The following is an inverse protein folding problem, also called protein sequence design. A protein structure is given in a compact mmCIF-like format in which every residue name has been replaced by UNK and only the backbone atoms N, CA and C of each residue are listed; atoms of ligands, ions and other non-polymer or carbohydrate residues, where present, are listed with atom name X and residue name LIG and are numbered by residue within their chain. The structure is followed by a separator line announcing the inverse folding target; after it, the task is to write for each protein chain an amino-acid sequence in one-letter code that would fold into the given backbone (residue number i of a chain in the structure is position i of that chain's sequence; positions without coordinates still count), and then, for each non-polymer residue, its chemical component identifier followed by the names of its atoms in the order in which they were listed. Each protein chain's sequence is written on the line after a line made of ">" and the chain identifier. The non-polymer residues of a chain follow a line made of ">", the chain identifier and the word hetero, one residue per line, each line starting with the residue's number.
data_IF_421045342647
#
_entry.id   IF_421045342647
#
_cell.length_a   1.000
_cell.length_b   1.000
_cell.length_c   1.000
_cell.angle_alpha   90.00
_cell.angle_beta   90.00
_cell.angle_gamma   90.00
#
_symmetry.space_group_name_H-M   'P 1'
#
loop_
_entity.id
_entity.type
_entity.pdbx_description
1 polymer ?
#
# COMPACT_ATOMS: atom_id res chain seq x y z
N UNK A 1 12.97 21.23 5.81
CA UNK A 1 13.35 19.79 5.25
C UNK A 1 12.44 19.02 4.78
N UNK A 2 12.23 18.71 3.80
CA UNK A 2 11.34 17.15 3.81
C UNK A 2 12.39 16.43 2.76
N UNK A 3 13.56 15.81 3.58
CA UNK A 3 14.58 14.96 2.97
C UNK A 3 13.38 13.49 2.21
N UNK A 4 13.94 13.50 1.21
CA UNK A 4 12.98 12.44 0.51
C UNK A 4 12.67 11.04 0.62
N UNK A 5 11.60 10.60 1.39
CA UNK A 5 11.81 9.32 1.58
C UNK A 5 12.93 8.82 3.42
N UNK A 6 13.36 9.65 3.80
CA UNK A 6 14.36 9.79 5.03
C UNK A 6 13.55 9.65 6.01
N UNK A 7 13.06 10.46 6.53
CA UNK A 7 12.09 10.48 7.65
C UNK A 7 10.69 9.43 7.64
N UNK A 8 11.04 8.50 8.72
CA UNK A 8 9.69 7.69 8.88
C UNK A 8 8.63 8.92 9.11
N UNK A 9 7.09 8.89 8.72
CA UNK A 9 5.63 9.26 9.39
C UNK A 9 5.24 8.38 10.25
N UNK A 10 5.26 8.74 11.25
CA UNK A 10 5.43 8.33 12.31
C UNK A 10 3.51 9.09 13.12
N UNK A 11 3.05 9.86 12.48
CA UNK A 11 2.04 10.19 12.72
C UNK A 11 0.63 9.44 12.44
N UNK A 12 -0.08 9.50 12.61
CA UNK A 12 -1.91 9.11 12.02
C UNK A 12 -1.85 9.48 10.45
N UNK A 13 -2.76 9.09 9.54
CA UNK A 13 -3.38 7.34 10.20
C UNK A 13 -1.80 6.00 9.84
N UNK A 14 -2.11 5.25 10.89
CA UNK A 14 -1.46 4.10 10.64
C UNK A 14 -0.98 3.71 9.35
N UNK A 15 -0.12 3.06 9.13
CA UNK A 15 0.67 2.15 7.54
C UNK A 15 -0.75 1.56 6.88
N UNK A 16 -1.51 0.54 7.87
CA UNK A 16 -1.83 -0.55 7.83
C UNK A 16 -3.50 -0.01 7.26
N UNK A 17 -3.72 1.15 8.27
CA UNK A 17 -4.93 1.87 8.05
C UNK A 17 -4.90 2.31 6.43
N UNK A 18 -3.59 3.06 5.52
CA UNK A 18 -3.46 3.36 4.52
C UNK A 18 -3.26 2.56 3.79
N UNK A 19 -2.93 1.32 4.22
CA UNK A 19 -2.81 0.12 2.70
C UNK A 19 -4.71 -0.62 2.97
N UNK A 20 -5.20 -0.89 4.10
CA UNK A 20 -6.66 -0.95 4.36
C UNK A 20 -7.62 -0.04 3.17
N UNK A 21 -7.49 1.19 3.01
CA UNK A 21 -7.84 2.45 1.90
C UNK A 21 -7.82 2.34 0.61
N UNK A 22 -6.52 1.41 0.23
CA UNK A 22 -6.19 1.31 -1.10
C UNK A 22 -6.25 -0.41 -1.44
N UNK A 23 -6.69 -1.02 -0.80
CA UNK A 23 -7.08 -2.42 -0.81
C UNK A 23 -8.85 -2.52 -0.79
N UNK A 24 -9.64 -1.69 -0.07
CA UNK A 24 -11.07 -1.28 -0.51
C UNK A 24 -11.08 -0.37 -2.04
N UNK A 25 -10.38 0.17 -2.28
CA UNK A 25 -10.61 0.72 -3.34
C UNK A 25 -10.09 0.23 -4.70
N UNK A 26 -9.48 -1.22 -4.55
CA UNK A 26 -8.68 -2.09 -5.66
C UNK A 26 -10.31 -3.02 -5.49
N UNK A 27 -10.93 -3.53 -5.16
CA UNK A 27 -11.45 -4.08 -5.27
C UNK A 27 -12.44 -4.63 -5.98
N UNK A 28 -12.28 -5.39 -7.04
CA UNK A 28 -13.50 -5.17 -8.20
C UNK A 28 -12.76 -4.17 -9.53
N UNK A 29 -11.59 -3.47 -9.33
CA UNK A 29 -10.74 -2.89 -9.94
C UNK A 29 -9.46 -3.99 -10.62
N UNK A 30 -8.49 -4.11 -9.48
CA UNK A 30 -7.19 -4.89 -9.66
C UNK A 30 -7.62 -6.06 -9.35
N UNK A 31 -8.26 -6.93 -8.12
CA UNK A 31 -8.60 -8.47 -7.80
C UNK A 31 -9.83 -7.96 -7.61
N UNK A 32 -10.57 -9.15 -7.61
CA UNK A 32 -12.20 -9.38 -7.22
C UNK A 32 -12.35 -9.17 -5.88
N UNK A 33 -11.24 -9.66 -5.16
CA UNK A 33 -11.79 -9.79 -3.51
C UNK A 33 -10.21 -9.39 -2.73
N UNK A 34 -10.11 -8.67 -1.80
CA UNK A 34 -9.22 -8.34 -1.19
C UNK A 34 -8.47 -9.48 -0.63
N UNK A 35 -8.82 -10.52 -0.39
CA UNK A 35 -8.03 -11.91 0.32
C UNK A 35 -7.45 -12.21 -0.96
N UNK A 36 -7.68 -11.81 -2.40
CA UNK A 36 -6.42 -12.41 -2.97
C UNK A 36 -5.02 -11.79 -2.99
N UNK A 37 -4.88 -10.37 -2.52
CA UNK A 37 -3.53 -9.98 -2.02
C UNK A 37 -3.33 -10.82 -0.38
N UNK A 38 -2.09 -11.37 -1.34
CA UNK A 38 -1.26 -12.90 -0.11
C UNK A 38 0.13 -12.81 0.64
N UNK A 39 0.83 -11.41 -0.38
CA UNK A 39 1.74 -10.90 0.59
C UNK A 39 2.40 -9.21 0.05
N UNK A 40 2.48 -8.74 1.29
CA UNK A 40 2.59 -6.87 1.61
C UNK A 40 3.97 -6.58 1.91
N UNK A 41 4.30 -5.47 1.17
CA UNK A 41 5.60 -4.72 1.77
C UNK A 41 5.03 -2.93 1.55
N UNK A 42 5.11 -2.79 3.23
CA UNK A 42 4.22 -1.37 3.56
C UNK A 42 5.38 -0.90 4.29
N UNK A 43 5.75 0.75 3.11
CA UNK A 43 6.32 1.87 4.02
C UNK A 43 5.53 3.33 3.91
N UNK A 44 5.89 3.38 5.20
CA UNK A 44 5.30 5.27 5.51
C UNK A 44 6.71 6.34 5.75
N UNK A 45 6.51 7.04 5.09
CA UNK A 45 7.49 8.39 5.23
C UNK A 45 7.16 9.67 4.12
N UNK A 46 7.72 10.81 4.80
CA UNK A 46 7.81 12.11 4.48
C UNK A 46 8.15 12.40 3.53
N UNK A 47 7.88 12.71 2.38
CA UNK A 47 7.96 13.27 1.02
C UNK A 47 7.51 14.70 0.40
N UNK A 48 8.23 15.13 -1.16
CA UNK A 48 7.75 16.20 -1.29
C UNK A 48 6.34 16.47 -1.82
N UNK A 49 5.78 15.37 -2.36
CA UNK A 49 4.36 14.74 -2.84
C UNK A 49 3.81 14.36 -1.73
N UNK A 50 2.15 14.72 -1.76
CA UNK A 50 1.34 14.22 -0.76
C UNK A 50 0.73 12.72 -1.88
N UNK A 51 0.81 11.48 -1.17
CA UNK A 51 0.30 10.58 -2.20
C UNK A 51 0.79 9.03 -1.75
N UNK A 52 0.00 8.18 -1.93
CA UNK A 52 0.77 6.88 -2.56
C UNK A 52 0.88 6.19 -3.85
N UNK A 53 2.15 5.64 -3.57
CA UNK A 53 2.56 4.73 -4.56
C UNK A 53 2.36 3.56 -4.89
N UNK A 54 1.79 2.36 -5.55
CA UNK A 54 0.95 1.32 -5.36
C UNK A 54 1.88 0.65 -6.37
N UNK A 55 2.43 -0.92 -6.54
CA UNK A 55 2.70 -1.58 -7.53
C UNK A 55 2.39 -2.84 -6.83
N UNK A 56 1.75 -3.72 -8.15
CA UNK A 56 0.70 -4.67 -7.98
C UNK A 56 1.44 -5.57 -9.13
N UNK A 57 1.74 -6.97 -8.20
CA UNK A 57 2.10 -7.70 -9.59
C UNK A 57 1.02 -9.05 -8.89
N UNK A 58 1.04 -10.00 -10.04
CA UNK A 58 0.54 -11.11 -9.93
C UNK A 58 1.71 -12.21 -9.44
N UNK A 59 1.63 -13.67 -8.78
CA UNK A 59 2.50 -14.32 -7.71
C UNK A 59 2.34 -15.50 -8.57
N UNK A 60 3.43 -16.00 -9.10
CA UNK A 60 3.72 -17.42 -9.42
C UNK A 60 3.49 -18.49 -8.58
N UNK A 61 2.48 -18.03 -7.76
CA UNK A 61 1.68 -19.04 -6.82
C UNK A 61 0.74 -19.77 -7.23
N UNK A 62 0.25 -20.63 -6.77
CA UNK A 62 -1.40 -21.71 -7.19
C UNK A 62 -2.75 -21.28 -6.34
N UNK A 63 -3.40 -21.50 -6.99
CA UNK A 63 -4.85 -20.39 -6.14
C UNK A 63 -5.50 -21.76 -5.47
N UNK A 64 -5.93 -21.56 -4.33
CA UNK A 64 -6.46 -22.91 -3.47
C UNK A 64 -7.91 -22.99 -3.77
#
# INVERSE_FOLDING_TARGET
>A
MAAAGQICATKKPDADNVLKAVKDGMNGVVWVDDCQAVEYRISKKYGTSPGVYVEVMELPLERA
#
